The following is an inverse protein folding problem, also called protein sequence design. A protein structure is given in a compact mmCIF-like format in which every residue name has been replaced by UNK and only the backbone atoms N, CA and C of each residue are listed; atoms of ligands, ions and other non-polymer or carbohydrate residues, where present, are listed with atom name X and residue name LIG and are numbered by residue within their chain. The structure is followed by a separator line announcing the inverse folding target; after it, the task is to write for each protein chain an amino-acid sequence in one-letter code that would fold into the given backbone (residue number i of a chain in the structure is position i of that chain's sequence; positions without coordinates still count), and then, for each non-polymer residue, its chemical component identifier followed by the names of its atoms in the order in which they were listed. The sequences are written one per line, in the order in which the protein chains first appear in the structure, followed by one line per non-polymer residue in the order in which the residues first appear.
data_IF_085228776845
#
_entry.id   IF_085228776845
#
_cell.length_a   1.000
_cell.length_b   1.000
_cell.length_c   1.000
_cell.angle_alpha   90.00
_cell.angle_beta   90.00
_cell.angle_gamma   90.00
#
_symmetry.space_group_name_H-M   'P 1'
#
loop_
_entity.id
_entity.type
_entity.pdbx_description
1 polymer ?
#
# COMPACT_ATOMS: atom_id res chain seq x y z
N UNK A 1 27.69 -5.46 7.90
CA UNK A 1 28.99 -6.42 7.72
C UNK A 1 29.39 -7.04 9.18
N UNK A 2 30.19 -6.64 9.83
CA UNK A 2 30.36 -6.28 11.10
C UNK A 2 29.73 -7.14 12.05
N UNK A 3 28.62 -5.99 12.39
CA UNK A 3 27.34 -6.15 13.42
C UNK A 3 26.35 -7.09 12.99
N UNK A 4 26.57 -8.41 12.39
CA UNK A 4 26.46 -9.30 12.67
C UNK A 4 27.44 -10.65 12.77
N UNK A 5 28.53 -10.62 12.39
CA UNK A 5 29.89 -11.25 12.83
C UNK A 5 30.50 -11.21 11.86
N UNK A 6 30.19 -10.44 10.69
CA UNK A 6 31.26 -10.67 9.39
C UNK A 6 32.40 -9.98 9.90
N UNK A 7 33.75 -10.71 9.07
CA UNK A 7 34.64 -10.68 9.71
C UNK A 7 35.18 -8.75 8.85
N UNK A 8 34.54 -9.13 7.66
CA UNK A 8 35.26 -7.50 7.08
C UNK A 8 34.36 -6.32 7.33
N UNK A 9 34.83 -5.18 6.66
CA UNK A 9 34.24 -3.69 6.80
C UNK A 9 34.64 -3.20 8.58
N UNK A 10 33.99 -1.39 8.14
CA UNK A 10 34.12 -0.97 9.46
C UNK A 10 32.95 -1.52 10.64
N UNK A 11 33.05 -1.73 11.59
CA UNK A 11 31.86 -1.55 12.89
C UNK A 11 32.43 -1.76 13.99
N UNK A 12 31.55 -1.32 15.06
CA UNK A 12 32.67 -1.04 17.04
C UNK A 12 32.45 -2.92 17.22
N UNK A 13 33.57 -2.95 17.95
CA UNK A 13 33.68 -4.39 18.34
C UNK A 13 32.71 -4.37 19.72
N UNK A 14 31.80 -3.83 20.46
CA UNK A 14 31.00 -3.56 21.20
C UNK A 14 29.55 -3.89 20.89
N UNK A 15 28.55 -4.83 21.31
CA UNK A 15 27.41 -5.10 21.28
C UNK A 15 26.21 -3.81 21.54
N UNK A 16 26.90 -3.38 23.08
CA UNK A 16 25.54 -2.31 23.31
C UNK A 16 26.06 -0.99 22.79
N UNK A 17 27.62 -0.40 22.47
CA UNK A 17 27.89 0.58 21.95
C UNK A 17 27.02 0.59 20.45
N UNK A 18 27.43 0.02 19.71
CA UNK A 18 25.96 -0.48 18.28
C UNK A 18 25.11 -0.05 18.55
N UNK A 19 24.24 -0.83 19.39
CA UNK A 19 22.74 -1.02 19.75
C UNK A 19 22.54 0.16 20.43
N UNK A 20 23.16 0.84 21.04
CA UNK A 20 22.80 2.12 21.83
C UNK A 20 22.85 3.46 20.94
N UNK A 21 23.95 3.45 19.94
CA UNK A 21 23.83 4.61 18.46
C UNK A 21 22.82 4.40 17.21
N UNK A 22 22.04 2.83 17.73
CA UNK A 22 21.12 2.63 16.60
C UNK A 22 19.66 2.77 16.34
N UNK A 23 19.55 3.33 17.69
CA UNK A 23 18.08 2.98 18.27
C UNK A 23 17.29 4.58 18.28
N UNK A 24 18.24 5.88 18.62
CA UNK A 24 18.41 7.21 18.38
C UNK A 24 18.21 7.40 16.61
N UNK A 25 19.48 6.86 15.85
CA UNK A 25 20.04 7.16 14.90
C UNK A 25 18.67 6.86 14.04
N UNK A 26 17.97 5.55 13.77
CA UNK A 26 17.02 4.99 13.31
C UNK A 26 15.19 6.67 13.53
N UNK A 27 15.24 6.46 15.08
CA UNK A 27 14.44 7.48 15.37
C UNK A 27 14.29 8.60 14.96
N UNK A 28 15.87 8.95 14.76
CA UNK A 28 15.91 10.59 13.99
C UNK A 28 15.69 11.14 12.53
N UNK A 29 15.86 8.84 11.97
CA UNK A 29 15.93 9.37 10.82
C UNK A 29 14.33 9.51 10.47
N UNK A 30 13.48 8.57 11.41
CA UNK A 30 11.91 8.62 10.90
C UNK A 30 11.08 9.52 11.59
N UNK A 31 11.68 10.53 12.42
CA UNK A 31 11.35 11.50 12.78
C UNK A 31 11.59 13.02 11.72
N UNK A 32 12.82 12.71 11.48
CA UNK A 32 13.16 13.70 10.20
C UNK A 32 12.57 13.91 9.14
N UNK A 33 12.77 12.13 8.56
CA UNK A 33 11.78 12.13 7.26
C UNK A 33 10.31 12.17 7.04
N UNK A 34 9.35 11.75 8.14
CA UNK A 34 8.23 12.11 8.68
C UNK A 34 8.02 14.06 8.85
N UNK A 35 8.88 14.17 9.20
CA UNK A 35 9.22 16.19 9.51
C UNK A 35 9.64 17.15 8.02
N UNK A 36 9.85 16.29 7.62
CA UNK A 36 9.84 16.85 5.80
C UNK A 36 8.76 16.27 5.12
N UNK A 37 7.63 15.62 5.43
CA UNK A 37 6.94 15.13 4.39
C UNK A 37 6.06 16.65 3.96
N UNK A 38 5.64 16.40 2.52
CA UNK A 38 4.67 17.51 2.23
C UNK A 38 3.15 17.71 3.04
N UNK A 39 2.53 16.98 2.99
CA UNK A 39 1.38 16.97 3.85
C UNK A 39 1.59 17.23 5.43
N UNK A 40 1.10 17.77 6.42
CA UNK A 40 1.62 18.00 8.15
C UNK A 40 0.82 16.46 8.76
N UNK A 41 1.28 15.52 9.15
CA UNK A 41 1.09 14.56 9.88
C UNK A 41 1.53 14.79 11.53
N UNK A 42 0.31 14.85 12.25
CA UNK A 42 0.04 15.34 13.72
C UNK A 42 0.40 14.50 14.46
N UNK A 43 1.20 14.10 15.44
CA UNK A 43 1.79 13.06 16.17
C UNK A 43 3.12 12.40 15.97
N UNK A 44 3.86 13.39 14.41
CA UNK A 44 5.16 12.58 14.47
C UNK A 44 6.23 11.80 15.55
N UNK A 45 6.15 12.40 16.41
CA UNK A 45 7.07 12.08 17.36
C UNK A 45 6.84 10.39 17.83
N UNK A 46 5.55 10.39 18.09
CA UNK A 46 4.72 9.25 18.56
C UNK A 46 4.70 8.20 17.73
N UNK A 47 4.35 8.71 16.70
CA UNK A 47 4.66 7.61 15.05
C UNK A 47 6.23 7.15 15.02
N UNK A 48 6.97 8.36 14.89
CA UNK A 48 8.20 7.42 14.77
C UNK A 48 8.96 6.69 16.34
N UNK A 49 8.71 7.12 17.16
CA UNK A 49 8.38 6.50 18.41
C UNK A 49 8.03 5.04 17.95
N UNK A 50 6.81 4.55 17.61
CA UNK A 50 6.23 3.35 17.53
C UNK A 50 7.10 2.58 16.31
N UNK A 51 7.22 3.14 15.16
CA UNK A 51 7.64 2.48 14.09
C UNK A 51 9.37 2.06 14.35
N UNK A 52 9.56 3.15 14.84
CA UNK A 52 11.34 2.68 15.82
C UNK A 52 11.30 1.54 16.03
N UNK A 53 10.27 1.53 16.93
CA UNK A 53 10.60 0.14 18.10
C UNK A 53 9.52 -0.98 17.40
N UNK A 54 9.05 -0.74 16.52
CA UNK A 54 8.59 -2.43 15.09
C UNK A 54 9.71 -2.29 14.60
N UNK A 55 10.57 -1.34 13.94
CA UNK A 55 11.83 -2.17 12.59
C UNK A 55 12.41 -3.03 13.73
N UNK A 56 12.92 -2.48 15.45
CA UNK A 56 13.99 -2.86 16.47
C UNK A 56 13.72 -3.94 17.13
N UNK A 57 12.41 -4.14 17.04
CA UNK A 57 12.31 -5.76 17.64
C UNK A 57 12.79 -7.17 17.02
N UNK A 58 13.00 -7.05 15.88
CA UNK A 58 13.25 -8.42 15.02
C UNK A 58 14.84 -8.53 15.27
N UNK A 59 15.34 -7.45 15.10
CA UNK A 59 17.14 -7.06 15.18
C UNK A 59 17.33 -7.53 16.49
N UNK A 60 16.86 -6.76 17.55
CA UNK A 60 16.67 -6.98 18.97
C UNK A 60 16.30 -8.34 19.88
N UNK A 61 15.26 -8.92 19.40
CA UNK A 61 15.36 -10.62 19.43
C UNK A 61 16.43 -11.46 19.34
N UNK A 62 16.96 -11.02 17.50
CA UNK A 62 18.28 -11.75 17.05
C UNK A 62 19.31 -10.97 17.78
N UNK A 63 19.82 -10.36 18.72
CA UNK A 63 20.50 -9.90 19.62
C UNK A 63 20.51 -10.29 20.76
N UNK A 64 19.37 -10.76 21.55
CA UNK A 64 19.04 -11.48 22.77
C UNK A 64 19.36 -13.18 22.60
N UNK A 65 18.77 -13.49 21.24
CA UNK A 65 19.26 -14.76 21.18
C UNK A 65 20.65 -15.11 20.81
N UNK A 66 21.64 -14.03 20.29
CA UNK A 66 23.36 -14.63 20.29
C UNK A 66 23.25 -14.60 21.25
N UNK A 67 23.10 -13.08 22.64
CA UNK A 67 23.52 -13.43 23.45
C UNK A 67 23.52 -14.49 24.86
N UNK A 68 22.30 -15.15 24.50
CA UNK A 68 21.75 -16.18 25.25
C UNK A 68 22.85 -17.57 24.59
N UNK A 69 23.28 -17.79 23.46
CA UNK A 69 23.37 -18.81 22.54
C UNK A 69 24.97 -18.99 23.19
N UNK A 70 25.03 -20.56 23.83
CA UNK A 70 26.23 -20.88 24.46
C UNK A 70 27.22 -21.44 24.27
N UNK A 71 27.43 -21.34 21.96
CA UNK A 71 28.17 -21.49 21.52
C UNK A 71 28.26 -20.83 20.31
N UNK A 72 29.09 -20.81 20.20
CA UNK A 72 29.50 -19.61 18.82
C UNK A 72 29.05 -20.28 17.51
N UNK A 73 28.83 -19.19 16.34
CA UNK A 73 27.88 -19.80 15.52
C UNK A 73 29.04 -20.37 14.19
N UNK A 74 28.62 -21.91 14.31
CA UNK A 74 29.40 -22.30 12.86
C UNK A 74 29.54 -22.11 11.50
N UNK A 75 28.63 -21.33 11.27
CA UNK A 75 28.47 -20.79 9.99
C UNK A 75 29.18 -18.98 9.71
N UNK A 76 29.71 -19.34 8.62
CA UNK A 76 30.32 -18.07 7.93
C UNK A 76 29.61 -16.99 7.51
N UNK A 77 29.57 -15.82 7.84
CA UNK A 77 28.40 -14.96 7.53
C UNK A 77 28.83 -14.67 6.19
N UNK A 78 27.52 -14.43 5.49
CA UNK A 78 27.84 -13.77 3.82
C UNK A 78 28.90 -12.71 3.66
N UNK A 79 29.66 -12.76 3.01
CA UNK A 79 30.79 -11.56 2.60
C UNK A 79 29.73 -10.44 1.82
N UNK A 80 31.00 -9.63 1.59
CA UNK A 80 30.09 -7.78 1.05
C UNK A 80 29.73 -8.68 -0.70
N UNK A 81 29.33 -9.30 -0.87
CA UNK A 81 29.27 -9.17 -2.09
C UNK A 81 27.61 -9.97 -2.55
N UNK A 82 27.39 -10.81 -1.09
CA UNK A 82 26.11 -11.29 -1.03
C UNK A 82 25.25 -10.31 -0.50
N UNK A 83 25.76 -10.11 0.42
CA UNK A 83 24.90 -8.59 1.26
C UNK A 83 24.95 -7.74 0.07
N UNK A 84 25.93 -6.85 -1.03
CA UNK A 84 25.54 -6.15 -1.85
C UNK A 84 24.51 -6.78 -2.97
N UNK A 85 24.23 -8.17 -3.34
CA UNK A 85 23.09 -8.52 -3.84
C UNK A 85 21.72 -8.44 -3.34
N UNK A 86 22.05 -8.79 -2.02
CA UNK A 86 20.47 -8.91 -1.41
C UNK A 86 20.07 -7.28 -1.52
N UNK A 87 20.77 -5.95 -1.08
CA UNK A 87 20.32 -4.75 -1.12
C UNK A 87 20.39 -4.51 -2.56
N UNK A 88 20.76 -5.30 -3.78
CA UNK A 88 20.91 -4.65 -4.76
C UNK A 88 19.59 -5.16 -5.41
N UNK A 89 19.15 -6.42 -5.40
CA UNK A 89 18.04 -6.69 -5.26
C UNK A 89 16.50 -6.42 -4.44
N UNK A 90 16.88 -6.05 -3.74
CA UNK A 90 15.64 -5.10 -2.75
C UNK A 90 15.62 -3.57 -3.09
N UNK A 91 16.40 -2.79 -3.70
CA UNK A 91 16.47 -1.53 -3.99
C UNK A 91 15.47 -1.63 -5.65
N UNK A 92 15.79 -2.64 -6.47
CA UNK A 92 15.08 -2.84 -7.60
C UNK A 92 13.84 -3.50 -7.59
N UNK A 93 13.55 -4.20 -6.88
CA UNK A 93 12.41 -5.58 -7.14
C UNK A 93 11.39 -4.83 -6.46
N UNK A 94 11.65 -3.73 -5.17
CA UNK A 94 10.89 -3.37 -4.20
C UNK A 94 9.92 -2.59 -5.43
N UNK A 95 10.52 -1.16 -5.58
CA UNK A 95 9.72 -0.40 -6.70
C UNK A 95 9.06 -1.24 -7.82
N UNK A 96 9.48 -2.03 -8.37
CA UNK A 96 9.02 -2.76 -9.48
C UNK A 96 7.67 -3.43 -8.93
N UNK A 97 7.78 -3.97 -7.18
CA UNK A 97 6.63 -4.60 -6.88
C UNK A 97 5.17 -3.14 -6.64
N UNK A 98 5.82 -1.52 -6.19
CA UNK A 98 5.00 -1.06 -5.58
C UNK A 98 4.65 -0.70 -7.00
N UNK A 99 4.86 -0.93 -8.51
CA UNK A 99 3.97 -0.42 -9.58
C UNK A 99 3.27 -1.74 -9.36
N UNK A 100 2.99 -2.66 -8.74
CA UNK A 100 1.80 -3.87 -8.97
C UNK A 100 0.55 -3.64 -7.94
N UNK A 101 0.67 -2.52 -7.37
CA UNK A 101 -0.24 -1.58 -6.06
C UNK A 101 -0.83 -0.63 -6.63
N UNK A 102 -1.92 -0.25 -6.53
CA UNK A 102 -2.72 0.90 -6.41
C UNK A 102 -1.88 1.82 -6.26
N UNK A 103 -1.41 2.07 -5.24
CA UNK A 103 -0.46 3.23 -4.88
C UNK A 103 0.84 3.65 -5.85
N UNK A 104 1.25 2.66 -6.42
CA UNK A 104 2.31 3.17 -7.59
C UNK A 104 3.63 3.64 -6.58
N UNK A 105 4.90 3.78 -7.70
CA UNK A 105 5.98 4.59 -7.45
C UNK A 105 6.09 5.21 -8.79
N UNK A 106 6.74 5.81 -7.93
CA UNK A 106 7.66 6.94 -9.14
C UNK A 106 8.96 6.88 -9.63
N UNK A 107 9.00 5.65 -10.48
CA UNK A 107 10.64 4.91 -10.95
C UNK A 107 11.10 5.83 -11.89
N UNK A 108 10.84 7.24 -12.21
CA UNK A 108 11.49 7.70 -12.77
C UNK A 108 12.12 9.45 -12.40
N UNK A 109 11.90 9.50 -11.34
CA UNK A 109 12.42 10.32 -10.54
C UNK A 109 14.00 11.10 -10.34
N UNK A 110 14.39 12.01 -10.77
CA UNK A 110 13.63 13.14 -10.49
C UNK A 110 13.11 13.88 -12.31
N UNK A 111 13.57 12.64 -13.00
CA UNK A 111 12.93 13.11 -14.62
C UNK A 111 11.84 13.44 -15.06
N UNK A 112 10.74 12.96 -14.41
CA UNK A 112 8.94 12.58 -14.08
C UNK A 112 8.61 12.28 -12.84
N UNK A 113 7.75 12.95 -12.37
CA UNK A 113 6.35 12.54 -11.39
C UNK A 113 5.81 11.89 -11.76
N UNK A 114 5.86 10.98 -12.91
CA UNK A 114 4.79 10.06 -13.57
C UNK A 114 5.40 9.15 -12.42
N UNK A 115 3.64 8.29 -11.73
CA UNK A 115 3.86 7.41 -10.84
C UNK A 115 3.28 6.78 -11.72
N UNK A 116 4.25 5.12 -11.66
CA UNK A 116 3.45 3.60 -12.90
C UNK A 116 2.76 3.02 -11.73
N UNK A 117 1.59 2.49 -12.36
CA UNK A 117 1.25 1.64 -11.55
C UNK A 117 -0.21 0.88 -12.62
N UNK A 118 -0.11 -0.35 -12.49
CA UNK A 118 -0.41 -2.00 -13.01
C UNK A 118 -1.75 -1.84 -12.31
N UNK A 119 -1.74 -1.63 -10.75
CA UNK A 119 -3.04 -2.16 -10.08
C UNK A 119 -3.30 -3.29 -10.10
N UNK A 120 -2.76 -4.26 -10.11
CA UNK A 120 -3.10 -5.69 -10.27
C UNK A 120 -3.17 -6.14 -8.85
N UNK A 121 -2.75 -6.00 -7.70
CA UNK A 121 -2.75 -6.19 -6.52
C UNK A 121 -2.93 -5.57 -5.65
N UNK A 122 -4.00 -5.64 -4.18
CA UNK A 122 -4.00 -4.39 -3.22
C UNK A 122 -2.80 -4.48 -2.69
N UNK A 123 -2.35 -3.16 -1.47
CA UNK A 123 -1.37 -3.27 -0.57
C UNK A 123 -1.01 -3.83 0.23
N UNK A 124 -2.54 -4.37 0.83
CA UNK A 124 -2.81 -5.69 1.79
C UNK A 124 -3.28 -6.96 1.05
N UNK A 125 -2.45 -7.86 0.51
CA UNK A 125 -3.38 -9.00 0.65
C UNK A 125 -2.69 -10.28 1.53
N UNK A 126 -3.34 -10.72 2.34
CA UNK A 126 -3.12 -11.84 3.41
C UNK A 126 -3.00 -13.31 2.20
N UNK A 127 -3.70 -13.50 1.07
CA UNK A 127 -3.47 -14.56 0.49
C UNK A 127 -2.11 -14.51 -0.67
N UNK A 128 -1.16 -13.44 -0.76
CA UNK A 128 0.08 -13.23 -1.38
C UNK A 128 0.91 -13.46 -0.09
N UNK A 129 0.63 -12.08 1.10
CA UNK A 129 1.80 -12.31 2.12
C UNK A 129 1.85 -13.39 2.86
N UNK A 130 0.64 -14.57 3.56
CA UNK A 130 0.71 -15.17 4.45
C UNK A 130 1.58 -16.29 4.04
N UNK A 131 1.23 -16.44 2.60
CA UNK A 131 1.46 -18.21 2.54
C UNK A 131 3.55 -17.97 2.12
N UNK A 132 3.38 -16.58 1.51
CA UNK A 132 5.13 -16.31 1.08
C UNK A 132 5.91 -16.49 2.83
N UNK A 133 5.61 -15.56 3.49
CA UNK A 133 5.93 -15.05 4.96
C UNK A 133 6.18 -16.43 5.72
N UNK A 134 4.88 -17.35 5.73
CA UNK A 134 5.59 -18.89 6.31
C UNK A 134 6.45 -19.49 5.76
N UNK A 135 6.49 -19.47 4.22
CA UNK A 135 7.70 -20.23 3.85
C UNK A 135 9.06 -20.08 4.47
N UNK A 136 9.10 -18.04 4.29
CA UNK A 136 10.40 -17.98 4.75
C UNK A 136 10.65 -17.82 6.40
N UNK A 137 9.50 -18.08 7.17
CA UNK A 137 9.67 -18.26 8.63
C UNK A 137 10.25 -19.39 8.65
N UNK A 138 9.79 -20.38 8.51
CA UNK A 138 9.98 -21.90 7.90
C UNK A 138 11.67 -22.45 7.85
N UNK A 139 11.81 -21.62 6.22
CA UNK A 139 13.32 -22.02 6.34
C UNK A 139 14.20 -20.67 6.87
N UNK A 140 13.99 -19.40 7.67
CA UNK A 140 14.62 -18.80 8.44
C UNK A 140 15.22 -19.84 10.19
N UNK A 141 14.50 -20.86 10.52
CA UNK A 141 14.22 -21.63 11.55
C UNK A 141 15.13 -23.14 10.74
N UNK A 142 15.20 -23.31 9.69
CA UNK A 142 15.47 -24.81 9.19
C UNK A 142 17.50 -24.26 9.24
N UNK A 143 18.15 -25.52 9.48
CA UNK A 143 19.18 -25.40 9.38
C UNK A 143 20.22 -25.18 7.83
N UNK A 144 21.07 -24.23 7.90
CA UNK A 144 21.77 -24.11 6.98
C UNK A 144 22.23 -25.37 6.12
N UNK A 145 22.13 -25.69 4.95
CA UNK A 145 22.41 -27.26 4.45
C UNK A 145 21.62 -27.78 4.27
N UNK A 146 20.36 -27.81 4.72
CA UNK A 146 19.44 -28.75 4.65
C UNK A 146 18.71 -28.57 3.76
N UNK A 147 18.24 -29.26 2.52
CA UNK A 147 17.47 -29.26 0.81
C UNK A 147 16.14 -28.85 1.28
N UNK A 148 15.67 -28.84 2.52
CA UNK A 148 14.47 -28.56 3.32
C UNK A 148 14.03 -27.19 3.04
N UNK A 149 15.44 -25.95 3.23
CA UNK A 149 15.30 -24.96 3.63
C UNK A 149 15.56 -24.59 2.09
N UNK A 150 15.87 -24.94 1.12
CA UNK A 150 15.75 -24.57 0.09
C UNK A 150 14.98 -24.71 -0.48
N UNK A 151 13.94 -26.30 -0.17
CA UNK A 151 12.82 -26.03 -1.11
C UNK A 151 11.82 -25.20 -0.43
N UNK A 152 11.83 -24.67 0.44
CA UNK A 152 11.13 -23.88 1.74
C UNK A 152 11.01 -22.48 0.91
N UNK A 153 12.04 -22.29 0.68
CA UNK A 153 13.01 -20.76 -0.42
C UNK A 153 11.87 -20.70 -1.73
N UNK A 154 12.55 -21.83 -2.70
CA UNK A 154 11.87 -21.69 -3.75
C UNK A 154 10.31 -22.08 -3.57
N UNK A 155 9.96 -22.88 -3.11
CA UNK A 155 8.43 -22.76 -2.83
C UNK A 155 8.21 -21.40 -2.10
N UNK A 156 8.40 -20.98 -1.59
CA UNK A 156 7.77 -19.25 -1.02
C UNK A 156 7.99 -18.31 -2.98
N UNK A 157 9.09 -18.43 -3.40
CA UNK A 157 9.53 -17.51 -4.70
C UNK A 157 8.14 -18.44 -5.36
N UNK A 158 7.89 -19.48 -5.73
CA UNK A 158 7.06 -20.26 -6.70
C UNK A 158 5.81 -19.88 -6.35
N UNK A 159 5.48 -19.87 -4.95
CA UNK A 159 3.76 -19.22 -4.23
C UNK A 159 3.68 -17.36 -4.75
N UNK A 160 4.57 -17.00 -4.25
CA UNK A 160 4.76 -15.55 -4.79
C UNK A 160 4.29 -15.15 -6.45
N UNK A 161 5.85 -15.77 -7.15
CA UNK A 161 5.39 -15.59 -8.48
C UNK A 161 4.19 -16.22 -9.26
N UNK A 162 3.16 -17.37 -9.42
CA UNK A 162 2.44 -17.75 -9.81
C UNK A 162 1.11 -17.25 -9.11
N UNK A 163 0.89 -16.77 -7.85
CA UNK A 163 -0.26 -15.37 -7.65
C UNK A 163 0.19 -14.47 -8.55
N UNK A 164 1.05 -13.77 -8.42
CA UNK A 164 1.38 -12.81 -9.25
C UNK A 164 1.02 -12.80 -10.47
N UNK A 165 1.68 -13.92 -11.75
CA UNK A 165 0.62 -14.23 -12.59
C UNK A 165 -0.72 -14.34 -12.84
N UNK A 166 -1.62 -14.68 -11.41
CA UNK A 166 -2.91 -14.84 -11.25
C UNK A 166 -3.57 -13.27 -11.52
N UNK A 167 -2.52 -12.62 -10.79
CA UNK A 167 -3.29 -10.97 -10.24
C UNK A 167 -3.37 -10.19 -11.58
N UNK A 168 -2.12 -10.05 -12.71
CA UNK A 168 -2.30 -9.85 -13.58
C UNK A 168 -3.50 -10.48 -15.03
N UNK A 169 -3.65 -11.78 -14.78
CA UNK A 169 -4.65 -12.64 -15.22
C UNK A 169 -5.93 -11.90 -15.20
N UNK A 170 -6.00 -11.84 -13.53
CA UNK A 170 -7.39 -11.44 -13.28
C UNK A 170 -7.65 -9.34 -13.82
N UNK A 171 -6.32 -8.87 -13.44
CA UNK A 171 -6.41 -7.29 -13.84
C UNK A 171 -6.91 -7.70 -15.31
N UNK A 172 -6.50 -8.38 -16.45
CA UNK A 172 -6.77 -8.01 -17.95
C UNK A 172 -8.29 -8.55 -18.32
N UNK A 173 -8.75 -9.84 -17.17
CA UNK A 173 -10.00 -10.10 -17.48
C UNK A 173 -10.97 -9.16 -16.80
N UNK A 174 -10.74 -8.25 -15.97
CA UNK A 174 -11.58 -7.31 -15.43
C UNK A 174 -11.66 -6.25 -15.98
N UNK A 175 -10.69 -5.77 -16.71
CA UNK A 175 -10.53 -4.67 -17.50
C UNK A 175 -11.40 -4.57 -18.52
N UNK A 176 -11.01 -6.08 -19.02
CA UNK A 176 -11.90 -6.02 -20.73
C UNK A 176 -13.26 -6.08 -20.21
N UNK A 177 -13.95 -7.00 -18.58
CA UNK A 177 -15.38 -6.96 -18.55
C UNK A 177 -16.27 -5.54 -18.16
N UNK A 178 -14.98 -4.33 -17.40
CA UNK A 178 -15.28 -3.07 -17.23
C UNK A 178 -15.55 -2.55 -18.46
N UNK A 179 -14.42 -2.36 -19.59
CA UNK A 179 -15.25 -1.58 -20.82
C UNK A 179 -15.78 -2.05 -21.34
N UNK A 180 -16.08 -3.31 -21.28
CA UNK A 180 -17.63 -3.79 -22.36
C UNK A 180 -18.73 -3.22 -21.24
N UNK A 181 -18.91 -3.14 -19.84
CA UNK A 181 -19.95 -2.60 -19.20
C UNK A 181 -20.05 -1.04 -19.49
N UNK A 182 -18.88 -0.42 -19.33
CA UNK A 182 -19.40 0.95 -20.09
C UNK A 182 -19.80 1.15 -21.04
N UNK A 183 -19.48 0.40 -22.24
CA UNK A 183 -20.01 0.12 -24.07
C UNK A 183 -21.20 -0.53 -23.45
N UNK A 184 -21.71 -1.34 -22.68
CA UNK A 184 -23.12 -1.72 -22.76
C UNK A 184 -24.25 -0.94 -22.36
N UNK A 185 -23.69 0.18 -21.30
CA UNK A 185 -24.41 1.06 -20.39
C UNK A 185 -24.29 2.51 -21.05
N UNK A 186 -23.85 2.41 -22.62
CA UNK A 186 -23.53 3.85 -23.50
C UNK A 186 -22.62 4.83 -22.80
N UNK A 187 -21.75 4.51 -21.56
CA UNK A 187 -21.40 5.35 -21.11
C UNK A 187 -19.54 5.53 -22.36
N UNK A 188 -19.32 6.93 -22.68
CA UNK A 188 -17.98 7.07 -22.79
C UNK A 188 -17.23 7.55 -22.16
N UNK A 189 -16.66 6.83 -21.75
CA UNK A 189 -15.61 7.22 -20.48
C UNK A 189 -14.39 7.49 -21.06
N UNK A 190 -13.32 9.16 -21.20
CA UNK A 190 -12.38 9.38 -21.29
C UNK A 190 -10.72 8.68 -21.12
N UNK A 191 -10.90 7.78 -19.48
CA UNK A 191 -9.91 7.03 -19.00
C UNK A 191 -10.85 6.22 -17.92
N UNK A 192 -10.27 4.74 -17.60
CA UNK A 192 -10.91 4.36 -16.31
C UNK A 192 -9.60 3.96 -15.54
N UNK A 193 -9.92 3.01 -14.67
CA UNK A 193 -8.90 2.56 -13.82
C UNK A 193 -9.91 1.46 -12.83
N UNK A 194 -9.07 -0.07 -13.01
CA UNK A 194 -10.04 -1.10 -12.18
C UNK A 194 -8.83 -1.33 -11.51
N UNK A 195 -8.91 -1.63 -9.88
CA UNK A 195 -8.20 -1.73 -8.72
C UNK A 195 -9.16 -2.73 -7.81
N UNK A 196 -8.14 -3.96 -7.19
CA UNK A 196 -8.92 -4.66 -6.10
C UNK A 196 -8.89 -3.83 -5.26
N UNK A 197 -9.68 -4.34 -4.41
CA UNK A 197 -10.24 -4.36 -3.14
C UNK A 197 -9.23 -4.72 -1.91
N UNK A 198 -9.04 -4.08 -0.69
CA UNK A 198 -8.35 -4.65 0.19
C UNK A 198 -8.36 -5.82 0.45
N UNK A 199 -7.38 -6.29 1.14
CA UNK A 199 -7.20 -8.01 1.30
C UNK A 199 -7.38 -9.14 0.51
N UNK A 200 -7.83 -8.96 -0.78
CA UNK A 200 -8.44 -9.73 -1.60
C UNK A 200 -7.90 -9.48 -3.02
N UNK A 201 -7.79 -10.05 -4.16
CA UNK A 201 -7.86 -10.22 -5.83
C UNK A 201 -9.04 -10.65 -6.63
N UNK A 202 -10.34 -10.64 -5.80
CA UNK A 202 -11.47 -11.76 -6.14
C UNK A 202 -12.77 -10.59 -6.34
N UNK A 203 -12.54 -9.30 -5.58
CA UNK A 203 -13.15 -8.15 -6.13
C UNK A 203 -12.65 -7.18 -6.37
N UNK A 204 -13.52 -6.32 -7.59
CA UNK A 204 -12.56 -5.53 -7.88
C UNK A 204 -13.65 -4.07 -7.78
N UNK A 205 -12.87 -3.07 -7.68
CA UNK A 205 -13.70 -1.34 -8.08
C UNK A 205 -13.20 -0.91 -9.19
N UNK A 206 -13.99 -0.20 -10.69
CA UNK A 206 -13.52 -0.21 -11.22
C UNK A 206 -14.13 1.39 -10.89
N UNK A 207 -13.29 2.46 -12.00
CA UNK A 207 -14.00 3.76 -11.91
C UNK A 207 -13.74 4.45 -13.30
N UNK A 208 -14.62 5.18 -13.67
CA UNK A 208 -14.55 5.59 -15.42
C UNK A 208 -14.82 7.42 -15.11
N UNK A 209 -13.85 7.86 -15.86
CA UNK A 209 -13.75 9.30 -15.60
C UNK A 209 -14.62 9.74 -16.82
N UNK A 210 -15.55 10.57 -16.77
CA UNK A 210 -16.26 11.11 -18.02
C UNK A 210 -16.19 12.93 -17.91
N UNK A 211 -16.77 13.71 -18.76
CA UNK A 211 -15.98 15.23 -18.27
C UNK A 211 -17.02 15.85 -16.67
N UNK A 212 -18.20 15.31 -16.41
CA UNK A 212 -18.65 16.03 -15.29
C UNK A 212 -18.90 14.92 -14.52
N UNK A 213 -18.83 13.47 -14.15
CA UNK A 213 -18.87 12.78 -13.30
C UNK A 213 -17.69 11.61 -13.34
N UNK A 214 -17.50 10.72 -12.13
CA UNK A 214 -16.94 9.51 -12.55
C UNK A 214 -18.18 8.60 -12.02
N UNK A 215 -18.08 7.56 -12.76
CA UNK A 215 -18.74 6.20 -12.64
C UNK A 215 -17.73 5.05 -11.76
N UNK A 216 -18.58 5.14 -11.16
CA UNK A 216 -17.83 4.23 -9.73
C UNK A 216 -19.02 2.46 -9.55
N UNK A 217 -17.98 1.26 -10.05
CA UNK A 217 -18.68 -0.02 -9.52
C UNK A 217 -18.04 -0.77 -9.40
N UNK A 218 -18.27 -2.10 -8.20
CA UNK A 218 -17.76 -3.02 -8.08
C UNK A 218 -18.03 -4.64 -8.80
N UNK A 219 -17.29 -5.41 -9.23
CA UNK A 219 -17.75 -6.67 -9.64
C UNK A 219 -16.63 -7.74 -9.07
N UNK A 220 -17.10 -8.90 -8.57
CA UNK A 220 -16.50 -9.85 -7.88
C UNK A 220 -16.15 -11.02 -8.88
N UNK A 221 -15.04 -11.34 -9.05
CA UNK A 221 -15.03 -12.63 -10.16
C UNK A 221 -15.75 -13.88 -10.12
N UNK A 222 -16.32 -14.23 -8.52
CA UNK A 222 -17.44 -15.07 -8.60
C UNK A 222 -19.15 -14.49 -8.87
N UNK A 223 -19.01 -13.41 -9.32
CA UNK A 223 -20.84 -13.18 -9.68
C UNK A 223 -21.15 -13.66 -11.19
N UNK A 224 -21.81 -14.32 -10.90
CA UNK A 224 -22.88 -15.07 -12.10
C UNK A 224 -22.55 -13.92 -13.30
N UNK A 225 -23.05 -13.07 -13.53
CA UNK A 225 -22.87 -11.94 -14.81
C UNK A 225 -21.59 -11.40 -14.41
N UNK A 226 -20.92 -11.54 -15.70
CA UNK A 226 -19.57 -10.53 -15.64
C UNK A 226 -19.90 -9.19 -16.52
N UNK A 227 -20.44 -8.70 -15.35
CA UNK A 227 -20.95 -7.21 -15.58
C UNK A 227 -20.84 -6.05 -14.27
N UNK A 228 -20.15 -4.93 -13.94
CA UNK A 228 -20.19 -3.73 -13.32
C UNK A 228 -21.38 -2.75 -13.09
N UNK A 229 -21.51 -2.85 -12.11
CA UNK A 229 -23.41 -2.13 -11.58
C UNK A 229 -22.35 -0.53 -11.27
N UNK A 230 -22.64 0.04 -12.17
CA UNK A 230 -21.78 1.60 -12.09
C UNK A 230 -22.88 2.71 -11.52
N UNK A 231 -22.66 3.37 -10.65
CA UNK A 231 -22.90 4.57 -10.04
C UNK A 231 -22.50 5.81 -10.25
N UNK A 232 -23.20 6.86 -11.23
CA UNK A 232 -22.34 8.56 -11.24
C UNK A 232 -22.02 8.83 -9.90
N UNK A 233 -20.98 9.77 -10.24
CA UNK A 233 -20.51 10.36 -8.39
C UNK A 233 -20.13 11.69 -9.39
N UNK A 234 -20.56 12.46 -8.71
CA UNK A 234 -20.53 13.87 -9.08
C UNK A 234 -19.01 14.50 -8.65
N UNK A 235 -18.30 15.05 -9.60
CA UNK A 235 -16.70 15.28 -9.48
C UNK A 235 -16.65 16.47 -8.27
N UNK A 236 -17.78 17.58 -8.63
CA UNK A 236 -17.88 18.87 -7.72
C UNK A 236 -16.32 19.23 -7.29
N UNK A 237 -15.43 19.72 -8.14
CA UNK A 237 -14.14 20.21 -8.63
C UNK A 237 -14.46 21.52 -7.98
N UNK A 238 -15.62 22.31 -8.35
CA UNK A 238 -15.86 23.25 -8.25
C UNK A 238 -15.82 23.60 -6.89
N UNK A 239 -15.86 23.08 -5.56
CA UNK A 239 -15.86 23.74 -4.20
C UNK A 239 -14.20 23.57 -3.86
N UNK A 240 -13.63 23.21 -4.48
CA UNK A 240 -11.82 23.68 -4.76
C UNK A 240 -11.69 24.32 -5.60
N UNK A 241 -12.27 25.40 -6.70
CA UNK A 241 -11.77 25.80 -7.57
C UNK A 241 -11.09 27.22 -7.36
N UNK A 242 -11.43 27.93 -6.12
CA UNK A 242 -10.30 29.07 -5.57
C UNK A 242 -8.93 28.93 -4.96
N UNK A 243 -9.01 27.05 -4.63
CA UNK A 243 -7.47 26.80 -3.73
C UNK A 243 -6.71 25.96 -4.81
N UNK A 244 -7.04 26.00 -5.99
CA UNK A 244 -6.71 25.03 -7.29
C UNK A 244 -5.31 24.87 -6.84
N UNK A 245 -4.48 25.87 -6.67
CA UNK A 245 -3.09 25.72 -6.95
C UNK A 245 -2.54 26.05 -5.51
N UNK A 246 -3.51 25.71 -4.28
CA UNK A 246 -3.18 25.79 -2.98
C UNK A 246 -1.88 24.44 -2.85
N UNK A 247 -1.08 24.47 -1.91
CA UNK A 247 0.04 23.17 -1.76
C UNK A 247 -0.15 21.59 -1.75
N UNK A 248 -1.92 22.06 -0.81
CA UNK A 248 -1.93 20.78 -0.42
C UNK A 248 -2.95 19.89 -1.37
N UNK A 249 -4.05 20.92 -1.85
CA UNK A 249 -4.65 20.83 -3.17
C UNK A 249 -3.83 20.07 -3.86
N UNK A 250 -2.92 20.48 -4.21
CA UNK A 250 -2.04 20.21 -5.74
C UNK A 250 -1.91 18.79 -5.52
N UNK A 251 -1.26 18.87 -4.33
CA UNK A 251 -0.21 17.19 -3.71
C UNK A 251 -1.76 16.44 -4.23
N UNK A 252 -2.91 16.98 -3.44
CA UNK A 252 -4.22 15.99 -3.65
C UNK A 252 -4.40 15.08 -4.77
N UNK A 253 -4.10 16.43 -5.64
CA UNK A 253 -4.71 16.11 -7.54
C UNK A 253 -3.42 14.67 -7.68
N UNK A 254 -2.93 15.38 -7.97
CA UNK A 254 -1.38 14.44 -7.80
C UNK A 254 -1.34 13.07 -7.84
N UNK A 255 -2.04 13.11 -5.62
CA UNK A 255 -1.49 11.84 -5.31
C UNK A 255 -2.58 11.03 -6.04
N UNK A 256 -3.89 11.71 -6.15
CA UNK A 256 -4.74 11.13 -6.55
C UNK A 256 -5.30 10.77 -8.30
N UNK A 257 -3.77 11.07 -9.29
CA UNK A 257 -3.73 11.21 -10.43
C UNK A 257 -5.21 11.88 -10.99
N UNK A 258 -5.75 12.62 -10.22
CA UNK A 258 -7.11 13.19 -11.15
C UNK A 258 -8.17 12.45 -10.30
N UNK A 259 -8.20 11.81 -10.06
CA UNK A 259 -9.44 10.65 -9.58
C UNK A 259 -9.90 10.56 -8.44
N UNK A 260 -10.99 11.93 -7.97
CA UNK A 260 -11.22 12.60 -6.90
C UNK A 260 -12.16 13.11 -6.81
N UNK A 261 -13.35 13.09 -6.20
CA UNK A 261 -14.62 13.67 -5.92
C UNK A 261 -14.23 15.31 -4.24
N UNK A 262 -15.27 15.89 -4.53
CA UNK A 262 -14.86 16.98 -3.32
C UNK A 262 -16.71 16.40 -2.79
N UNK A 263 -17.18 16.03 -1.37
CA UNK A 263 -18.26 16.70 -0.99
C UNK A 263 -17.97 17.50 0.49
N UNK A 264 -19.01 18.29 0.32
CA UNK A 264 -19.23 19.23 1.41
C UNK A 264 -19.16 18.36 3.09
N UNK A 265 -18.97 18.93 4.33
CA UNK A 265 -19.24 18.09 5.64
C UNK A 265 -20.37 19.69 6.02
N UNK A 266 -20.96 18.99 7.15
CA UNK A 266 -21.62 19.42 7.81
C UNK A 266 -20.69 20.85 8.65
N UNK A 267 -19.64 20.54 8.77
CA UNK A 267 -18.62 21.33 9.90
C UNK A 267 -17.99 22.52 8.88
N UNK A 268 -18.53 22.08 7.42
CA UNK A 268 -17.35 23.86 6.60
C UNK A 268 -16.37 23.03 6.10
N UNK A 269 -16.02 21.57 6.53
CA UNK A 269 -15.02 20.93 5.82
C UNK A 269 -15.23 20.31 4.40
N UNK A 270 -14.41 20.39 3.44
CA UNK A 270 -14.70 19.94 2.37
C UNK A 270 -13.80 17.90 2.58
N UNK A 271 -14.75 17.05 2.44
CA UNK A 271 -14.05 15.69 2.61
C UNK A 271 -13.38 15.58 0.62
N UNK A 272 -12.67 15.38 0.55
CA UNK A 272 -11.99 14.79 -0.28
C UNK A 272 -11.35 13.46 -0.65
N UNK A 273 -12.21 12.81 -1.56
CA UNK A 273 -11.90 11.30 -1.82
C UNK A 273 -11.09 11.06 -2.87
N UNK A 274 -10.07 9.98 -2.24
CA UNK A 274 -9.32 8.83 -3.62
C UNK A 274 -9.95 8.09 -4.06
N UNK A 275 -11.07 8.33 -5.48
CA UNK A 275 -11.71 7.06 -5.99
C UNK A 275 -10.83 6.10 -6.37
N UNK A 276 -9.14 6.00 -6.11
CA UNK A 276 -8.57 4.90 -6.75
C UNK A 276 -8.60 3.76 -5.82
N UNK A 277 -8.84 3.83 -4.12
CA UNK A 277 -8.71 2.83 -3.52
C UNK A 277 -10.27 1.96 -3.26
N UNK A 278 -10.94 2.40 -3.99
CA UNK A 278 -12.40 1.79 -4.50
C UNK A 278 -13.21 2.05 -2.91
N UNK A 279 -14.57 2.42 -3.63
CA UNK A 279 -15.66 3.08 -2.37
C UNK A 279 -16.83 1.14 -2.58
N UNK A 280 -16.84 0.99 -1.26
CA UNK A 280 -18.37 -0.27 -0.97
C UNK A 280 -19.49 0.87 -0.52
N UNK A 281 -20.44 0.38 -1.79
CA UNK A 281 -21.47 0.50 -1.74
C UNK A 281 -22.40 -0.33 -0.70
N UNK A 282 -22.81 -0.04 0.37
CA UNK A 282 -23.52 -0.83 1.89
C UNK A 282 -25.07 -1.00 1.03
N UNK A 283 -25.74 -1.79 1.85
CA UNK A 283 -27.13 -1.70 1.17
C UNK A 283 -27.62 -0.93 2.28
N UNK A 284 -28.47 0.09 1.60
CA UNK A 284 -29.11 1.04 2.46
C UNK A 284 -28.48 2.53 2.07
N UNK A 285 -27.41 2.62 1.47
CA UNK A 285 -26.36 3.43 1.24
C UNK A 285 -26.76 4.07 -0.29
N UNK A 286 -26.89 5.93 -0.25
CA UNK A 286 -27.25 6.29 -1.87
C UNK A 286 -25.64 6.45 -2.40
N UNK A 287 -24.62 6.14 -1.96
CA UNK A 287 -22.90 6.85 -1.87
C UNK A 287 -22.18 5.63 -1.52
N UNK A 288 -20.91 5.36 -1.99
CA UNK A 288 -20.46 3.98 -1.43
C UNK A 288 -19.53 4.96 -0.25
N UNK A 289 -18.77 3.97 0.23
CA UNK A 289 -18.28 4.57 1.97
C UNK A 289 -16.21 4.08 0.89
N UNK A 290 -15.69 5.26 1.51
CA UNK A 290 -14.48 5.70 0.77
C UNK A 290 -13.86 5.40 2.18
N UNK A 291 -12.52 4.64 2.35
CA UNK A 291 -11.55 4.66 3.24
C UNK A 291 -10.18 5.65 3.12
N UNK A 292 -9.93 6.03 2.10
CA UNK A 292 -9.02 6.52 1.84
C UNK A 292 -9.58 8.30 1.56
N UNK A 293 -10.11 8.99 2.71
CA UNK A 293 -10.27 10.34 2.46
C UNK A 293 -9.47 11.46 2.76
N UNK A 294 -9.75 12.62 2.69
CA UNK A 294 -9.21 13.98 3.29
C UNK A 294 -10.13 14.86 4.10
N UNK A 295 -10.14 15.31 4.72
CA UNK A 295 -10.52 16.51 5.82
C UNK A 295 -9.61 17.58 4.83
N UNK A 296 -10.38 18.82 4.38
CA UNK A 296 -9.98 20.08 3.83
C UNK A 296 -10.17 20.66 4.45
N UNK A 297 -9.46 22.22 5.19
CA UNK A 297 -10.29 23.17 5.42
C UNK A 297 -9.54 24.44 5.28
N UNK A 298 -10.18 25.25 5.61
CA UNK A 298 -9.49 26.64 4.88
C UNK A 298 -9.00 27.03 6.36
N UNK A 299 -7.55 27.98 6.20
CA UNK A 299 -6.73 28.15 7.27
C UNK A 299 -5.98 29.52 6.96
N UNK A 300 -5.95 30.33 7.42
CA UNK A 300 -5.31 31.76 6.29
C UNK A 300 -6.00 31.83 5.06
N UNK A 301 -6.55 31.59 4.76
CA UNK A 301 -6.39 32.03 3.06
C UNK A 301 -6.22 30.46 2.17
N UNK A 302 -5.68 29.61 2.56
CA UNK A 302 -5.36 28.09 2.37
C UNK A 302 -6.17 26.96 2.95
N UNK A 303 -5.73 26.36 1.76
CA UNK A 303 -6.92 24.97 1.73
C UNK A 303 -6.00 23.83 2.26
N UNK A 304 -5.77 23.59 3.55
CA UNK A 304 -5.06 22.81 3.91
C UNK A 304 -5.43 21.31 4.96
N UNK A 305 -4.98 20.51 4.16
CA UNK A 305 -5.36 19.39 4.35
C UNK A 305 -5.10 18.31 6.08
N UNK A 306 -5.92 17.84 6.54
CA UNK A 306 -6.18 17.10 7.99
C UNK A 306 -6.40 15.90 7.41
N UNK A 307 -5.73 15.07 8.48
CA UNK A 307 -5.71 13.85 8.18
C UNK A 307 -6.82 13.24 8.61
N UNK A 308 -7.61 12.01 7.74
CA UNK A 308 -8.67 11.54 8.70
C UNK A 308 -8.73 10.25 7.46
N UNK A 309 -7.67 9.21 7.14
CA UNK A 309 -7.76 7.74 6.98
C UNK A 309 -8.51 6.67 8.09
N UNK A 310 -9.44 6.25 7.60
CA UNK A 310 -10.22 4.92 7.96
C UNK A 310 -11.52 4.74 7.47
N UNK A 311 -12.59 3.67 7.90
CA UNK A 311 -13.77 3.54 7.74
C UNK A 311 -14.26 4.99 8.30
N UNK A 312 -15.49 5.31 7.32
CA UNK A 312 -16.23 6.35 8.08
C UNK A 312 -17.20 6.35 9.45
N UNK A 313 -17.20 7.05 10.04
CA UNK A 313 -18.34 6.94 11.03
C UNK A 313 -18.96 5.80 10.98
N UNK A 314 -18.95 4.86 11.97
CA UNK A 314 -19.41 3.36 12.02
C UNK A 314 -18.59 1.97 12.72
N UNK A 315 -18.98 1.32 12.92
CA UNK A 315 -18.63 -0.06 13.02
C UNK A 315 -17.45 -0.62 12.09
N UNK A 316 -16.28 -0.71 11.92
CA UNK A 316 -15.62 -1.23 11.19
C UNK A 316 -15.91 -2.89 10.49
N UNK A 317 -16.58 -3.76 11.77
CA UNK A 317 -17.09 -4.96 11.93
C UNK A 317 -17.87 -4.77 10.35
N UNK A 318 -19.15 -3.73 9.76
CA UNK A 318 -19.84 -3.94 9.29
C UNK A 318 -19.32 -3.81 7.85
N UNK A 319 -18.30 -2.64 8.20
CA UNK A 319 -17.70 -2.64 6.46
C UNK A 319 -16.96 -3.62 5.95
N UNK A 320 -16.07 -4.48 6.89
CA UNK A 320 -15.75 -5.70 6.54
C UNK A 320 -16.89 -6.97 6.09
N UNK A 321 -17.71 -6.83 6.93
CA UNK A 321 -18.83 -7.88 6.71
C UNK A 321 -19.68 -7.40 5.04
N UNK A 322 -19.58 -6.34 4.63
CA UNK A 322 -20.42 -6.42 3.63
C UNK A 322 -19.08 -6.34 2.45
N UNK A 323 -17.97 -5.79 2.49
CA UNK A 323 -16.72 -6.48 1.58
C UNK A 323 -16.91 -7.90 1.62
N UNK A 324 -16.63 -8.40 2.83
CA UNK A 324 -17.43 -10.05 2.86
C UNK A 324 -18.34 -11.01 1.86
N UNK A 325 -19.11 -10.22 2.77
CA UNK A 325 -20.85 -10.58 1.05
C UNK A 325 -20.51 -10.12 -0.17
N UNK A 326 -20.16 -8.95 -0.73
CA UNK A 326 -19.78 -8.22 -1.82
C UNK A 326 -18.90 -9.79 -2.66
N UNK A 327 -17.77 -9.80 -2.35
CA UNK A 327 -16.61 -11.13 -2.59
C UNK A 327 -17.44 -12.35 -3.08
N UNK A 328 -18.59 -12.82 -2.18
CA UNK A 328 -19.01 -13.81 -2.52
C UNK A 328 -19.73 -13.92 -4.00
N UNK A 329 -19.70 -13.01 -4.37
CA UNK A 329 -20.74 -12.52 -5.39
C UNK A 329 -22.06 -12.47 -5.40
N UNK A 330 -22.62 -12.20 -6.30
CA UNK A 330 -24.22 -12.28 -6.68
C UNK A 330 -24.47 -13.19 -7.60
#
# INVERSE_FOLDING_TARGET
HRLYGGREGPGPDSFWRTWGLMIPFFWLLIYVGTSLMPLEIYGTAAIASIVTGMILVFPLALGGRQLWRKRPSRNDNPGWLAWSHLFFWAIITHPLLDTCTTYGTQLFEPFSSYRATWSNISVADPLYTVPFLLCLIIAAFLRRGRPARSWFNYAGITVSSLYMIWTFSNKLKVDRIFNDSLTTQGIVAERFLTTPSIFNNILWTGTAETDTVFYVGDYSLLDRDPHFVLHPLSKHHELLRDHWDDRDVRILRWFSSGYFVCQPQPDGQIRFTDLRFGGLLRPGQMEPDYVFYFLLKEENGEMIARQSGGPPDGEPSEWFAALWERMKGR
#
